data_IF_649845037993
#
_entry.id   IF_649845037993
#
_cell.length_a   1.000
_cell.length_b   1.000
_cell.length_c   1.000
_cell.angle_alpha   90.00
_cell.angle_beta   90.00
_cell.angle_gamma   90.00
#
_symmetry.space_group_name_H-M   'P 1'
#
loop_
_entity.id
_entity.type
_entity.pdbx_description
1 polymer ?
#
# COMPACT_ATOMS: atom_id res chain seq x y z
N UNK A 1 25.80 65.89 -1.99
CA UNK A 1 24.64 65.45 -2.13
C UNK A 1 24.56 63.72 -3.19
N UNK A 2 24.28 63.04 -2.24
CA UNK A 2 23.20 61.65 -2.67
C UNK A 2 23.90 61.24 -4.38
N UNK A 3 24.58 60.01 -3.97
CA UNK A 3 24.21 58.66 -3.65
C UNK A 3 23.38 57.98 -5.30
N UNK A 4 23.89 57.11 -6.04
CA UNK A 4 23.36 56.28 -7.06
C UNK A 4 22.86 55.29 -6.30
N UNK A 5 21.51 55.37 -6.34
CA UNK A 5 20.96 54.01 -6.14
C UNK A 5 20.18 52.70 -7.06
N UNK A 6 21.70 51.81 -7.61
CA UNK A 6 21.16 50.31 -8.01
C UNK A 6 20.03 49.51 -7.33
N UNK A 7 19.59 49.09 -7.85
CA UNK A 7 18.20 48.10 -7.50
C UNK A 7 18.62 46.86 -7.93
N UNK A 8 19.11 45.85 -7.17
CA UNK A 8 18.85 44.75 -7.52
C UNK A 8 17.91 43.74 -7.20
N UNK A 9 17.15 43.49 -8.25
CA UNK A 9 16.06 42.48 -8.17
C UNK A 9 16.26 41.00 -7.97
N UNK A 10 16.24 40.23 -6.31
CA UNK A 10 16.16 39.41 -6.55
C UNK A 10 15.42 38.46 -6.68
N UNK A 11 15.13 37.31 -8.15
CA UNK A 11 14.20 36.73 -8.43
C UNK A 11 14.55 35.45 -7.75
N UNK A 12 14.05 35.14 -6.26
CA UNK A 12 13.77 33.44 -5.63
C UNK A 12 12.99 32.74 -6.75
N UNK A 13 14.04 31.60 -7.42
CA UNK A 13 13.82 30.34 -7.84
C UNK A 13 13.12 29.56 -6.84
N UNK A 14 12.00 29.40 -6.43
CA UNK A 14 11.00 28.20 -5.84
C UNK A 14 11.42 27.21 -6.45
N UNK A 15 12.53 26.27 -6.02
CA UNK A 15 12.44 25.31 -6.33
C UNK A 15 11.76 24.56 -5.77
N UNK A 16 10.30 23.86 -6.01
CA UNK A 16 9.79 23.15 -5.37
C UNK A 16 10.08 21.44 -6.16
N UNK A 17 10.55 21.09 -4.75
CA UNK A 17 10.95 19.51 -4.68
C UNK A 17 10.03 19.04 -4.71
N UNK A 18 9.66 18.32 -5.99
CA UNK A 18 8.91 17.07 -6.38
C UNK A 18 9.15 16.02 -5.57
N UNK A 19 8.84 15.67 -4.09
CA UNK A 19 8.98 14.44 -3.93
C UNK A 19 7.86 13.74 -4.84
N UNK A 20 8.71 12.84 -5.57
CA UNK A 20 8.51 11.21 -5.70
C UNK A 20 8.30 10.39 -4.97
N UNK A 21 7.16 10.19 -4.41
CA UNK A 21 6.18 9.75 -3.96
C UNK A 21 7.08 8.08 -4.01
N UNK A 22 7.76 7.35 -3.45
CA UNK A 22 8.54 6.59 -3.49
C UNK A 22 7.37 5.00 -3.09
N UNK A 23 6.93 4.32 -4.00
CA UNK A 23 6.52 3.60 -4.70
C UNK A 23 6.00 1.88 -3.71
N UNK A 24 5.12 1.35 -3.80
CA UNK A 24 5.05 0.49 -2.78
C UNK A 24 6.23 -0.91 -3.50
N UNK A 25 7.30 -1.19 -2.47
CA UNK A 25 7.76 -2.55 -2.48
C UNK A 25 6.98 -3.34 -1.40
N UNK A 26 6.88 -4.58 -1.96
CA UNK A 26 6.16 -5.96 -1.71
C UNK A 26 7.31 -6.96 -2.03
N UNK A 27 8.27 -6.87 -1.90
CA UNK A 27 9.53 -8.04 -1.85
C UNK A 27 9.40 -8.51 -0.67
N UNK A 28 9.27 -8.11 0.11
CA UNK A 28 8.63 -8.85 1.56
C UNK A 28 7.34 -9.01 2.43
N UNK A 29 6.72 -9.75 2.47
CA UNK A 29 5.17 -9.59 3.32
C UNK A 29 4.98 -8.71 4.41
N UNK A 30 4.14 -8.02 4.28
CA UNK A 30 3.70 -7.18 4.84
C UNK A 30 1.92 -7.91 5.91
N UNK A 31 1.60 -7.87 6.86
CA UNK A 31 0.80 -8.41 7.95
C UNK A 31 0.60 -7.80 8.94
N UNK A 32 -0.87 -8.19 9.50
CA UNK A 32 -1.35 -7.91 10.89
C UNK A 32 -0.15 -8.86 12.10
N UNK A 33 -0.47 -9.09 12.90
CA UNK A 33 -0.07 -9.78 14.41
C UNK A 33 -0.15 -11.40 13.53
N UNK A 34 -1.43 -11.79 13.58
CA UNK A 34 -1.82 -13.54 12.66
C UNK A 34 -0.62 -13.34 11.25
N UNK A 35 -1.62 -12.37 10.30
CA UNK A 35 -1.04 -12.53 8.92
C UNK A 35 0.69 -12.92 9.03
N UNK A 36 1.28 -12.29 9.46
CA UNK A 36 2.90 -12.57 9.72
C UNK A 36 3.29 -13.75 10.55
N UNK A 37 2.02 -14.43 11.40
CA UNK A 37 2.55 -15.59 11.72
C UNK A 37 1.93 -16.58 10.87
N UNK A 38 1.54 -16.16 9.94
CA UNK A 38 0.69 -17.24 8.71
C UNK A 38 1.49 -17.07 7.47
N UNK A 39 2.80 -16.39 7.07
CA UNK A 39 3.09 -16.12 6.09
C UNK A 39 3.74 -17.35 5.83
N UNK A 40 3.87 -17.80 6.21
CA UNK A 40 4.81 -19.91 6.42
C UNK A 40 4.15 -20.83 5.44
N UNK A 41 2.84 -20.66 5.86
CA UNK A 41 1.58 -21.84 5.36
C UNK A 41 1.43 -22.29 7.32
N UNK A 42 1.72 -21.24 8.16
CA UNK A 42 1.51 -21.73 9.56
C UNK A 42 -0.49 -21.87 9.59
N UNK A 43 -1.24 -22.30 10.39
CA UNK A 43 -2.93 -22.13 10.22
C UNK A 43 -3.35 -21.85 11.41
N UNK A 44 -2.52 -20.94 12.25
CA UNK A 44 -3.39 -20.30 13.05
C UNK A 44 -4.50 -19.37 12.97
N UNK A 45 -5.28 -20.24 13.15
CA UNK A 45 -6.79 -19.76 12.88
C UNK A 45 -6.99 -18.57 13.64
N UNK A 46 -7.87 -17.11 12.98
CA UNK A 46 -7.70 -15.65 13.73
C UNK A 46 -9.12 -15.35 12.73
N UNK A 47 -10.26 -15.16 13.95
CA UNK A 47 -11.26 -14.65 13.07
C UNK A 47 -10.56 -13.16 11.89
N UNK A 48 -9.19 -12.59 12.49
CA UNK A 48 -9.11 -11.45 11.78
C UNK A 48 -7.33 -11.72 11.42
N UNK A 49 -7.26 -11.80 9.97
CA UNK A 49 -5.72 -12.40 9.43
C UNK A 49 -5.95 -11.36 8.16
N UNK A 50 -4.75 -10.44 8.26
CA UNK A 50 -4.71 -9.97 6.72
C UNK A 50 -3.20 -10.22 6.59
N UNK A 51 -2.86 -10.92 5.25
CA UNK A 51 -1.21 -11.07 4.80
C UNK A 51 -1.19 -10.46 3.63
N UNK A 52 -0.39 -9.66 3.45
CA UNK A 52 -0.09 -8.92 2.04
C UNK A 52 1.33 -9.29 1.46
N UNK A 53 1.51 -10.12 0.34
CA UNK A 53 2.63 -10.73 -0.43
C UNK A 53 2.53 -9.85 -1.85
N UNK A 54 3.66 -10.14 -2.50
CA UNK A 54 3.90 -9.89 -3.64
C UNK A 54 3.12 -10.48 -4.40
N UNK A 55 2.33 -11.50 -4.61
CA UNK A 55 1.10 -12.16 -5.02
C UNK A 55 -0.03 -12.13 -4.87
N UNK A 56 -0.32 -12.16 -3.40
CA UNK A 56 -1.59 -12.56 -2.87
C UNK A 56 -1.54 -11.44 -1.81
N UNK A 57 -2.81 -11.18 -1.93
CA UNK A 57 -3.64 -10.82 -0.23
C UNK A 57 -4.72 -11.83 0.40
N UNK A 58 -4.86 -12.36 1.23
CA UNK A 58 -4.90 -13.83 2.34
C UNK A 58 -5.56 -12.90 3.51
N UNK A 59 -6.54 -13.29 3.65
CA UNK A 59 -7.68 -13.00 4.58
C UNK A 59 -8.11 -13.99 5.60
N UNK A 60 -8.94 -13.98 6.78
CA UNK A 60 -9.01 -15.39 7.45
C UNK A 60 -10.09 -16.11 6.71
N UNK A 61 -10.77 -15.26 5.71
CA UNK A 61 -11.79 -15.68 5.09
C UNK A 61 -11.73 -15.75 3.17
N UNK A 62 -10.75 -15.15 3.10
CA UNK A 62 -10.26 -15.41 0.80
C UNK A 62 -8.88 -15.22 0.69
N UNK A 63 -8.65 -15.91 -0.09
CA UNK A 63 -7.16 -15.85 -0.76
C UNK A 63 -7.44 -15.05 -1.92
N UNK A 64 -6.75 -13.50 -2.21
CA UNK A 64 -6.99 -13.02 -3.40
C UNK A 64 -6.02 -13.43 -4.10
N UNK A 65 -5.37 -13.73 -5.24
CA UNK A 65 -4.17 -13.78 -6.23
C UNK A 65 -4.26 -12.66 -6.88
N UNK A 66 -3.12 -12.12 -7.28
CA UNK A 66 -2.96 -10.56 -7.90
C UNK A 66 -2.79 -11.02 -9.36
N UNK A 67 -3.40 -10.74 -10.49
CA UNK A 67 -3.55 -10.71 -12.05
C UNK A 67 -2.41 -9.70 -12.33
N UNK A 68 -2.70 -8.28 -11.29
CA UNK A 68 -2.45 -7.20 -12.20
C UNK A 68 -1.87 -5.94 -11.48
N UNK A 69 -0.51 -5.03 -11.28
CA UNK A 69 -0.11 -4.22 -10.40
C UNK A 69 0.09 -3.05 -10.93
N UNK A 70 -0.37 -1.85 -10.63
CA UNK A 70 -0.42 -0.80 -11.27
C UNK A 70 0.21 0.20 -10.56
N UNK A 71 1.50 1.03 -10.28
CA UNK A 71 1.57 1.59 -9.55
C UNK A 71 1.04 3.59 -9.83
N UNK A 72 0.91 4.06 -9.50
CA UNK A 72 0.09 5.54 -9.41
C UNK A 72 1.33 6.76 -8.56
N UNK A 73 0.79 7.58 -9.50
CA UNK A 73 1.43 8.75 -9.29
C UNK A 73 1.48 9.44 -7.87
N UNK A 74 0.62 8.93 -7.17
CA UNK A 74 0.82 9.07 -5.57
C UNK A 74 1.42 8.23 -4.45
N UNK A 75 1.99 7.30 -5.52
CA UNK A 75 2.61 6.08 -4.65
C UNK A 75 2.42 4.84 -4.02
N UNK A 76 0.84 5.27 -4.75
CA UNK A 76 0.23 3.49 -4.08
C UNK A 76 0.16 2.81 -5.08
N UNK A 77 -0.46 1.47 -4.64
CA UNK A 77 -0.56 0.35 -5.70
C UNK A 77 -2.09 -0.21 -6.17
N UNK A 78 -2.35 -0.03 -7.14
CA UNK A 78 -3.64 -0.70 -7.43
C UNK A 78 -3.11 -1.78 -8.25
N UNK A 79 -4.29 -2.99 -7.29
CA UNK A 79 -3.94 -4.54 -7.64
C UNK A 79 -5.02 -5.09 -7.92
N UNK A 80 -5.15 -5.60 -9.09
CA UNK A 80 -6.07 -6.40 -9.80
C UNK A 80 -6.36 -7.71 -9.35
N UNK A 81 -6.46 -8.52 -8.99
CA UNK A 81 -6.90 -10.01 -8.10
C UNK A 81 -8.07 -10.73 -8.58
N UNK A 82 -7.86 -11.93 -8.13
CA UNK A 82 -9.21 -12.92 -8.35
C UNK A 82 -8.90 -13.15 -6.83
N UNK A 83 -10.04 -13.60 -6.45
CA UNK A 83 -10.36 -14.27 -4.75
C UNK A 83 -10.98 -15.33 -5.07
N UNK A 84 -10.59 -16.26 -3.94
CA UNK A 84 -11.24 -17.35 -3.69
C UNK A 84 -11.80 -17.13 -2.19
N UNK A 85 -13.24 -17.06 -2.05
CA UNK A 85 -13.39 -17.35 -0.73
C UNK A 85 -14.03 -18.52 -0.25
N UNK A 86 -13.67 -18.94 1.14
CA UNK A 86 -14.13 -20.02 1.73
C UNK A 86 -15.46 -20.29 1.63
N UNK A 87 -15.86 -21.49 1.17
CA UNK A 87 -16.87 -22.23 1.39
C UNK A 87 -17.40 -21.70 -0.01
N UNK A 88 -17.33 -21.11 -1.29
CA UNK A 88 -17.48 -20.37 -2.55
C UNK A 88 -17.16 -21.66 -3.67
N UNK A 89 -17.69 -21.81 -4.66
CA UNK A 89 -17.28 -22.10 -6.08
C UNK A 89 -16.85 -21.87 -6.79
N UNK A 90 -15.44 -21.13 -7.08
CA UNK A 90 -14.62 -20.45 -7.68
C UNK A 90 -14.20 -19.05 -7.58
N UNK A 91 -13.93 -18.14 -8.48
CA UNK A 91 -13.12 -16.84 -8.31
C UNK A 91 -13.71 -15.68 -8.64
N UNK A 92 -14.06 -14.59 -8.05
CA UNK A 92 -14.29 -13.51 -7.99
C UNK A 92 -13.19 -12.33 -8.07
N UNK A 93 -13.00 -11.73 -9.19
CA UNK A 93 -12.48 -10.76 -9.31
C UNK A 93 -12.61 -9.66 -8.26
N UNK A 94 -11.86 -8.88 -7.60
CA UNK A 94 -11.34 -7.68 -7.17
C UNK A 94 -10.11 -6.61 -7.82
N UNK A 95 -10.30 -5.54 -6.64
CA UNK A 95 -9.03 -4.68 -7.01
C UNK A 95 -9.46 -4.29 -5.29
N UNK A 96 -7.91 -3.91 -4.81
CA UNK A 96 -7.39 -3.35 -3.79
C UNK A 96 -6.49 -2.18 -3.97
N UNK A 97 -6.38 -1.02 -3.16
CA UNK A 97 -5.47 0.16 -3.10
C UNK A 97 -4.33 0.26 -1.94
N UNK A 98 -3.35 -0.56 -2.39
CA UNK A 98 -2.37 -0.40 -1.24
C UNK A 98 -1.94 0.75 -1.16
N UNK A 99 -1.31 1.44 0.29
CA UNK A 99 -0.96 2.89 0.53
C UNK A 99 -0.01 3.00 1.65
N UNK A 100 0.78 3.84 1.51
CA UNK A 100 1.27 4.19 3.08
C UNK A 100 0.71 4.43 3.80
N UNK A 101 1.02 4.13 4.85
CA UNK A 101 -0.41 4.59 6.09
C UNK A 101 0.18 6.17 6.30
N UNK A 102 -0.97 6.94 6.40
CA UNK A 102 -0.48 8.57 7.08
C UNK A 102 -0.33 8.68 8.33
N UNK A 103 -0.36 7.45 9.37
CA UNK A 103 -0.41 7.72 10.65
C UNK A 103 0.93 6.76 10.93
N UNK A 104 1.52 6.04 9.94
CA UNK A 104 2.80 5.30 10.24
C UNK A 104 3.23 5.33 8.93
N UNK A 105 4.56 5.87 8.25
CA UNK A 105 5.12 5.67 6.97
C UNK A 105 5.44 4.16 6.98
N UNK A 106 6.05 3.76 7.94
CA UNK A 106 6.54 2.23 7.94
C UNK A 106 5.27 0.91 7.12
N UNK A 107 3.98 1.83 7.63
CA UNK A 107 3.02 0.33 7.82
C UNK A 107 2.19 1.01 6.09
N UNK A 108 2.02 -0.39 6.00
CA UNK A 108 1.00 -0.26 4.47
C UNK A 108 -0.62 -0.20 4.90
N UNK A 109 -1.28 -0.04 4.51
CA UNK A 109 -3.15 0.36 4.40
C UNK A 109 -3.49 -0.51 3.16
N UNK A 110 -4.33 -1.14 3.30
CA UNK A 110 -4.76 -2.23 1.96
C UNK A 110 -6.41 -1.81 2.43
N UNK A 111 -6.99 -1.19 1.27
CA UNK A 111 -8.39 -0.78 1.13
C UNK A 111 -8.78 -1.85 -0.24
N UNK A 112 -10.60 -2.11 -0.07
CA UNK A 112 -11.33 -2.64 -1.40
C UNK A 112 -11.39 -1.50 -1.93
N UNK A 113 -12.00 -2.05 -3.24
CA UNK A 113 -12.41 -0.89 -4.69
C UNK A 113 -13.38 0.53 -3.94
N UNK A 114 -13.91 0.15 -3.27
CA UNK A 114 -15.02 1.12 -2.37
C UNK A 114 -14.10 2.18 -1.35
N UNK A 115 -12.82 1.92 -1.47
CA UNK A 115 -11.58 2.86 -0.34
C UNK A 115 -11.73 2.41 0.95
N UNK A 116 -13.25 0.89 1.41
CA UNK A 116 -13.10 0.88 2.85
C UNK A 116 -11.50 -0.18 3.43
N UNK A 117 -11.62 0.20 4.17
CA UNK A 117 -10.36 -0.10 5.03
C UNK A 117 -9.70 -1.39 5.46
N UNK A 118 -9.94 -2.61 4.90
CA UNK A 118 -9.48 -4.02 5.29
C UNK A 118 -8.24 -3.51 6.69
N UNK A 119 -7.41 -2.92 6.35
CA UNK A 119 -6.42 -3.06 7.82
C UNK A 119 -5.55 -2.27 7.69
N UNK A 120 -4.67 -2.00 8.65
CA UNK A 120 -2.80 -1.64 8.41
C UNK A 120 -2.01 -3.08 9.19
N UNK A 121 -1.15 -3.03 7.75
CA UNK A 121 0.02 -4.22 7.76
C UNK A 121 1.30 -3.55 8.39
N UNK A 122 2.00 -3.96 9.11
CA UNK A 122 3.35 -4.02 9.06
C UNK A 122 4.44 -5.21 8.34
N UNK A 123 5.58 -4.35 7.79
CA UNK A 123 6.35 -5.38 7.54
C UNK A 123 6.57 -6.71 8.23
N UNK A 124 6.52 -7.77 7.92
CA UNK A 124 6.87 -9.64 8.74
C UNK A 124 8.37 -9.44 8.72
N UNK A 125 8.51 -10.07 9.72
CA UNK A 125 10.12 -9.86 10.42
C UNK A 125 10.61 -11.30 10.07
#
# INVERSE_FOLDING_TARGET
MRALHLAIAATAVLAASQAVAGGIDLSKPYGDKYGCINKNGQEVAADKMLLLTDKELITAASACTFSDKQAQADGSLVVTSKCEAEGEEGQAPAKFTIKRSAKNVKKLVVADEDGHVMGEVSRCK
#
